data_IF_360501017396
#
_entry.id   IF_360501017396
#
_cell.length_a   1.000
_cell.length_b   1.000
_cell.length_c   1.000
_cell.angle_alpha   90.00
_cell.angle_beta   90.00
_cell.angle_gamma   90.00
#
_symmetry.space_group_name_H-M   'P 1'
#
loop_
_entity.id
_entity.type
_entity.pdbx_description
1 polymer ?
#
# COMPACT_ATOMS: atom_id res chain seq x y z
N UNK A 1 11.22 21.34 1.70
CA UNK A 1 11.02 20.17 1.39
C UNK A 1 9.76 19.81 1.95
N UNK A 2 8.79 19.68 0.86
CA UNK A 2 7.44 19.25 1.02
C UNK A 2 7.17 18.11 1.74
N UNK A 3 6.21 18.47 2.60
CA UNK A 3 6.02 17.49 4.24
C UNK A 3 4.54 16.24 3.63
N UNK A 4 4.18 17.06 2.38
CA UNK A 4 3.26 15.99 2.07
C UNK A 4 3.81 14.63 1.62
N UNK A 5 3.26 13.76 1.74
CA UNK A 5 3.67 12.21 1.07
C UNK A 5 1.99 11.10 0.95
N UNK A 6 1.94 10.60 0.07
CA UNK A 6 1.00 9.49 -0.31
C UNK A 6 1.32 8.24 0.56
N UNK A 7 0.43 7.34 1.33
CA UNK A 7 0.69 6.14 1.92
C UNK A 7 -0.12 5.34 1.03
N UNK A 8 0.15 4.63 0.31
CA UNK A 8 -1.02 3.14 -0.08
C UNK A 8 -0.83 2.12 0.51
N UNK A 9 -2.07 1.48 1.08
CA UNK A 9 -1.73 0.16 2.10
C UNK A 9 -3.02 -0.71 1.83
N UNK A 10 -1.94 -1.84 1.25
CA UNK A 10 -2.98 -2.74 0.13
C UNK A 10 -3.20 -3.83 1.01
N UNK A 11 -4.37 -5.22 1.17
CA UNK A 11 -4.42 -6.02 1.11
C UNK A 11 -5.01 -6.69 0.34
N UNK A 12 -3.81 -7.86 -0.12
CA UNK A 12 -4.42 -8.24 -1.53
C UNK A 12 -4.60 -10.07 -1.09
N UNK A 13 -5.68 -10.24 -1.74
CA UNK A 13 -6.31 -11.46 -1.72
C UNK A 13 -6.41 -12.46 -2.70
N UNK A 14 -6.27 -13.95 -3.14
CA UNK A 14 -6.06 -14.51 -3.61
C UNK A 14 -4.98 -14.85 -4.62
N UNK A 15 -4.20 -14.06 -4.28
CA UNK A 15 -2.53 -14.35 -5.02
C UNK A 15 -1.96 -15.65 -4.60
N UNK A 16 -1.53 -15.34 -5.99
CA UNK A 16 -0.76 -17.26 -6.26
C UNK A 16 0.27 -17.37 -5.76
N UNK A 17 0.47 -18.56 -4.56
CA UNK A 17 0.70 -18.64 -3.80
C UNK A 17 2.80 -19.20 -4.28
N UNK A 18 2.58 -19.78 -5.47
CA UNK A 18 3.91 -20.20 -5.94
C UNK A 18 4.65 -18.60 -6.39
N UNK A 19 4.44 -17.82 -6.48
CA UNK A 19 4.57 -16.35 -6.74
C UNK A 19 5.35 -15.59 -5.23
N UNK A 20 4.08 -15.63 -4.54
CA UNK A 20 4.19 -14.94 -3.02
C UNK A 20 4.76 -15.79 -1.84
N UNK A 21 5.07 -16.85 -2.26
CA UNK A 21 6.22 -17.45 -1.26
C UNK A 21 7.76 -18.15 -1.77
N UNK A 22 7.95 -17.04 -2.71
CA UNK A 22 9.67 -17.30 -3.43
C UNK A 22 10.30 -15.78 -3.04
N UNK A 23 10.83 -15.60 -2.34
CA UNK A 23 11.43 -14.67 -1.76
C UNK A 23 12.14 -13.59 -3.10
N UNK A 24 12.59 -14.10 -4.31
CA UNK A 24 13.37 -14.24 -5.57
C UNK A 24 12.05 -13.29 -6.20
N UNK A 25 10.93 -13.72 -6.39
CA UNK A 25 10.31 -13.68 -6.98
C UNK A 25 9.33 -11.92 -6.58
N UNK A 26 9.13 -12.27 -5.18
CA UNK A 26 8.62 -10.84 -4.33
C UNK A 26 9.37 -9.67 -4.26
N UNK A 27 10.82 -10.05 -3.96
CA UNK A 27 12.02 -8.76 -4.38
C UNK A 27 11.91 -8.23 -5.63
N UNK A 28 11.94 -9.27 -6.39
CA UNK A 28 12.18 -8.75 -8.33
C UNK A 28 11.12 -7.72 -8.41
N UNK A 29 9.40 -8.17 -7.76
CA UNK A 29 8.39 -7.70 -8.25
C UNK A 29 8.45 -6.46 -7.54
N UNK A 30 8.92 -6.20 -6.03
CA UNK A 30 8.61 -4.78 -5.76
C UNK A 30 9.70 -3.93 -6.00
N UNK A 31 11.40 -4.11 -6.68
CA UNK A 31 12.17 -3.53 -7.18
C UNK A 31 11.67 -2.99 -8.52
N UNK A 32 10.52 -3.85 -9.64
CA UNK A 32 10.67 -3.43 -10.55
C UNK A 32 9.22 -1.97 -10.22
N UNK A 33 8.45 -2.45 -9.31
CA UNK A 33 7.05 -1.96 -8.87
C UNK A 33 8.12 -0.37 -8.15
N UNK A 34 8.83 -0.20 -7.66
CA UNK A 34 9.62 1.14 -7.34
C UNK A 34 10.02 1.90 -8.72
N UNK A 35 10.89 1.22 -9.82
CA UNK A 35 11.12 1.29 -10.97
C UNK A 35 9.41 1.86 -11.63
N UNK A 36 8.75 1.37 -12.03
CA UNK A 36 7.62 1.55 -12.35
C UNK A 36 6.84 2.78 -11.71
N UNK A 37 7.25 3.19 -10.17
CA UNK A 37 7.01 4.72 -9.62
C UNK A 37 7.59 5.59 -10.13
N UNK A 38 8.69 5.61 -10.93
CA UNK A 38 9.59 6.15 -11.15
C UNK A 38 10.63 6.74 -10.07
N UNK A 39 11.08 6.23 -9.00
CA UNK A 39 11.98 6.43 -7.86
C UNK A 39 13.24 5.30 -7.78
N UNK A 40 14.09 5.82 -7.37
CA UNK A 40 15.29 5.23 -7.15
C UNK A 40 15.20 4.35 -5.54
N UNK A 41 16.15 2.95 -6.01
CA UNK A 41 16.02 2.03 -4.69
C UNK A 41 17.80 2.15 -4.28
N UNK A 42 17.35 2.32 -2.94
CA UNK A 42 18.77 2.58 -2.32
C UNK A 42 19.42 1.09 -1.22
N UNK A 43 18.54 0.49 -0.97
CA UNK A 43 18.60 -0.86 -0.74
C UNK A 43 17.64 -1.96 -0.25
N UNK A 44 17.32 -3.25 -0.36
CA UNK A 44 16.84 -3.91 -0.14
C UNK A 44 17.02 -4.94 1.09
N UNK A 45 16.02 -5.31 1.80
CA UNK A 45 16.10 -6.31 2.97
C UNK A 45 15.12 -6.87 2.81
N UNK A 46 15.18 -8.64 2.84
CA UNK A 46 13.98 -9.55 2.72
C UNK A 46 14.24 -10.82 3.66
N UNK A 47 13.48 -10.75 3.99
CA UNK A 47 13.47 -12.54 5.21
C UNK A 47 12.33 -13.42 4.63
N UNK A 48 12.98 -14.53 4.49
CA UNK A 48 11.96 -15.90 4.58
C UNK A 48 11.91 -16.61 5.59
N UNK A 49 10.26 -16.80 5.95
CA UNK A 49 9.75 -17.90 7.25
C UNK A 49 9.73 -19.12 6.95
N UNK A 50 9.90 -19.93 7.84
CA UNK A 50 9.56 -21.40 7.63
C UNK A 50 8.01 -21.41 8.47
N UNK A 51 6.95 -22.04 7.96
CA UNK A 51 7.44 -23.14 6.12
C UNK A 51 7.46 -22.61 5.07
N UNK A 52 7.15 -21.46 4.99
CA UNK A 52 6.58 -20.14 4.11
C UNK A 52 6.63 -18.91 4.29
N UNK A 53 6.31 -17.84 3.40
CA UNK A 53 5.74 -16.28 3.75
C UNK A 53 7.15 -15.31 3.70
N UNK A 54 7.01 -14.52 2.93
CA UNK A 54 8.31 -13.29 2.72
C UNK A 54 7.62 -12.23 3.76
N UNK A 55 8.85 -11.53 4.22
CA UNK A 55 8.71 -10.09 4.70
C UNK A 55 10.16 -9.75 3.83
N UNK A 56 9.49 -8.12 3.69
CA UNK A 56 10.68 -7.28 2.56
C UNK A 56 10.19 -6.12 2.92
N UNK A 57 11.43 -5.20 2.64
CA UNK A 57 11.26 -3.72 2.77
C UNK A 57 12.12 -3.10 2.01
N UNK A 58 11.80 -2.56 0.75
CA UNK A 58 12.55 -1.49 0.29
C UNK A 58 13.00 -0.22 0.65
N UNK A 59 14.30 0.65 0.60
CA UNK A 59 14.29 1.99 0.86
C UNK A 59 14.84 2.40 -0.44
N UNK A 60 13.38 3.67 -0.93
CA UNK A 60 13.35 4.02 -1.79
C UNK A 60 14.29 5.50 -1.96
N UNK A 61 14.36 6.54 -2.77
CA UNK A 61 14.95 8.01 -2.78
C UNK A 61 14.05 8.56 -1.85
N UNK A 62 12.71 8.79 -1.50
CA UNK A 62 11.95 9.36 -0.89
C UNK A 62 10.91 8.84 0.16
N UNK A 63 11.14 7.29 0.36
CA UNK A 63 10.19 6.84 1.57
C UNK A 63 10.72 5.16 1.50
N UNK A 64 9.82 4.29 1.73
CA UNK A 64 9.48 2.87 1.60
C UNK A 64 8.77 2.48 0.92
N UNK A 65 9.14 0.75 0.77
CA UNK A 65 8.00 -0.18 -0.11
C UNK A 65 7.74 -1.28 1.18
N UNK A 66 6.85 -1.98 1.71
CA UNK A 66 6.79 -3.35 2.48
C UNK A 66 6.30 -4.19 2.02
N UNK A 67 6.46 -5.12 2.51
CA UNK A 67 5.59 -6.82 1.91
C UNK A 67 5.34 -7.71 2.86
N UNK A 68 4.73 -8.00 2.94
CA UNK A 68 4.31 -9.55 4.02
C UNK A 68 3.21 -10.33 3.23
N UNK A 69 3.71 -11.71 3.18
CA UNK A 69 3.32 -12.44 2.38
C UNK A 69 2.85 -14.27 3.05
N UNK A 70 1.21 -14.27 3.11
CA UNK A 70 0.95 -15.34 3.53
C UNK A 70 0.69 -16.53 2.35
N UNK A 71 1.37 -17.53 1.63
CA UNK A 71 1.18 -18.38 0.77
C UNK A 71 -0.04 -19.00 0.33
N UNK A 72 0.48 -19.87 2.22
CA UNK A 72 -0.82 -20.64 2.41
C UNK A 72 -2.05 -20.47 2.51
N UNK A 73 -2.65 -19.02 2.51
CA UNK A 73 -3.88 -18.62 2.45
C UNK A 73 -3.80 -17.36 1.14
N UNK A 74 -2.95 -17.30 0.37
CA UNK A 74 -3.21 -16.42 -0.77
C UNK A 74 -3.18 -14.98 -0.89
N UNK A 75 -2.93 -15.08 0.34
CA UNK A 75 -2.59 -13.27 1.24
C UNK A 75 -1.57 -12.29 1.19
N UNK A 76 -1.50 -11.27 0.50
CA UNK A 76 -0.32 -10.16 0.41
C UNK A 76 -0.78 -9.13 1.54
N UNK A 77 0.39 -8.64 1.91
CA UNK A 77 0.02 -7.11 2.91
C UNK A 77 1.29 -6.37 2.13
N UNK A 78 0.78 -5.52 1.67
CA UNK A 78 1.95 -4.34 0.90
C UNK A 78 1.55 -2.81 1.34
N UNK A 79 2.89 -1.88 0.84
CA UNK A 79 2.49 -0.53 1.90
C UNK A 79 3.61 0.03 0.87
N UNK A 80 3.22 1.00 0.26
CA UNK A 80 4.27 2.05 -0.54
C UNK A 80 3.76 3.17 0.08
N UNK A 81 4.81 3.90 1.01
CA UNK A 81 4.93 5.35 0.84
C UNK A 81 5.52 5.46 0.03
N UNK A 82 5.63 7.10 -0.58
CA UNK A 82 6.07 7.96 -0.99
C UNK A 82 6.09 9.72 -1.00
N UNK A 83 6.78 10.89 -1.21
CA UNK A 83 6.88 11.83 -0.81
C UNK A 83 7.15 12.63 -2.45
N UNK A 84 6.49 13.63 -3.15
CA UNK A 84 6.72 14.40 -3.91
C UNK A 84 5.72 14.01 -5.13
N UNK A 85 6.04 14.68 -6.03
CA UNK A 85 4.60 14.94 -6.76
C UNK A 85 5.15 14.25 -7.88
N UNK A 86 6.25 13.73 -8.35
CA UNK A 86 7.06 12.68 -9.35
C UNK A 86 6.70 11.74 -9.61
N UNK A 87 6.58 11.09 -8.23
CA UNK A 87 6.24 9.49 -8.33
C UNK A 87 4.94 8.94 -8.64
N UNK A 88 5.03 7.85 -9.03
CA UNK A 88 3.51 7.06 -9.29
C UNK A 88 3.07 5.55 -9.21
N UNK A 89 2.77 6.08 -7.58
CA UNK A 89 2.52 5.18 -6.52
C UNK A 89 1.49 4.00 -6.81
N UNK A 90 0.33 4.52 -6.93
CA UNK A 90 -0.63 4.07 -7.17
C UNK A 90 -0.67 2.68 -8.68
N UNK A 91 0.12 3.43 -10.02
CA UNK A 91 0.94 2.72 -11.33
C UNK A 91 1.63 0.95 -10.49
N UNK A 92 2.44 1.70 -9.79
CA UNK A 92 3.76 0.50 -9.06
C UNK A 92 2.90 -0.44 -8.57
N UNK A 93 1.66 -0.23 -7.64
CA UNK A 93 0.95 -1.05 -6.36
C UNK A 93 0.15 -2.10 -7.58
N UNK A 94 -0.67 -1.08 -8.57
CA UNK A 94 -1.60 -2.16 -9.69
C UNK A 94 -1.12 -2.45 -10.09
N UNK A 95 0.17 -2.55 -10.27
CA UNK A 95 0.89 -3.76 -11.73
C UNK A 95 1.47 -4.51 -10.50
N UNK A 96 2.22 -4.52 -8.96
CA UNK A 96 2.77 -5.55 -8.11
C UNK A 96 1.58 -5.82 -7.78
N UNK A 97 0.52 -6.03 -7.15
CA UNK A 97 -0.98 -6.53 -7.38
C UNK A 97 -0.93 -7.57 -8.68
N UNK A 98 -1.13 -7.12 -9.52
CA UNK A 98 -1.65 -8.01 -10.87
C UNK A 98 0.16 -8.98 -10.67
N UNK A 99 1.11 -8.95 -10.67
CA UNK A 99 2.12 -9.82 -10.37
C UNK A 99 2.12 -10.97 -9.69
N UNK A 100 1.03 -10.43 -8.12
CA UNK A 100 0.96 -11.33 -7.06
C UNK A 100 -0.35 -12.36 -7.87
N UNK A 101 -0.80 -12.02 -8.86
CA UNK A 101 -2.18 -12.75 -9.06
C UNK A 101 -3.25 -12.53 -8.03
N UNK A 102 -3.24 -11.45 -7.16
CA UNK A 102 -4.44 -10.87 -6.49
C UNK A 102 -5.58 -10.74 -7.13
N UNK A 103 -7.04 -11.58 -6.78
CA UNK A 103 -8.14 -11.38 -7.32
C UNK A 103 -9.09 -10.40 -6.74
N UNK A 104 -8.61 -10.07 -5.38
CA UNK A 104 -9.71 -8.85 -4.54
C UNK A 104 -8.75 -8.23 -4.04
N UNK A 105 -8.62 -7.28 -3.83
CA UNK A 105 -7.56 -6.17 -3.08
C UNK A 105 -8.41 -5.28 -2.68
N UNK A 106 -8.02 -4.63 -0.74
CA UNK A 106 -8.66 -3.51 -0.57
C UNK A 106 -7.93 -2.42 -0.16
N UNK A 107 -7.87 -1.26 -0.73
CA UNK A 107 -6.77 -0.24 -0.49
C UNK A 107 -7.45 0.90 0.30
N UNK A 108 -6.31 1.15 1.01
CA UNK A 108 -6.57 2.50 1.81
C UNK A 108 -5.71 3.39 1.51
N UNK A 109 -5.46 4.83 1.08
CA UNK A 109 -4.71 5.77 0.65
C UNK A 109 -4.40 7.08 1.87
N UNK A 110 -3.39 7.15 2.51
CA UNK A 110 -3.38 8.23 3.67
C UNK A 110 -2.36 9.38 2.86
N UNK A 111 -3.24 9.96 2.73
CA UNK A 111 -2.05 11.48 2.80
C UNK A 111 -1.75 11.98 4.07
N UNK A 112 -0.37 12.11 4.19
CA UNK A 112 0.34 12.62 5.56
C UNK A 112 0.98 13.64 5.28
N UNK A 113 1.40 14.31 6.45
CA UNK A 113 2.32 15.60 6.59
C UNK A 113 1.59 16.70 6.05
N UNK A 114 0.03 16.55 5.92
CA UNK A 114 -0.78 17.76 5.76
C UNK A 114 -0.18 18.84 7.13
N UNK A 115 -0.46 20.04 7.01
CA UNK A 115 0.20 21.05 7.98
C UNK A 115 -1.24 21.97 8.15
N UNK A 116 -1.33 22.31 9.71
CA UNK A 116 -2.65 23.07 10.18
C UNK A 116 -2.09 24.19 10.93
N UNK A 117 -2.38 25.45 10.78
CA UNK A 117 -1.66 26.71 12.02
C UNK A 117 -0.35 26.14 12.41
N UNK A 118 0.17 26.50 13.64
CA UNK A 118 1.28 26.44 14.00
C UNK A 118 2.22 24.79 14.29
N UNK A 119 2.70 24.20 12.98
CA UNK A 119 3.29 22.95 12.76
C UNK A 119 2.82 21.88 12.97
N UNK A 120 1.33 21.68 13.46
CA UNK A 120 0.79 20.44 13.54
C UNK A 120 0.34 19.84 12.35
N UNK A 121 0.89 18.46 12.60
CA UNK A 121 0.91 17.89 10.81
C UNK A 121 0.21 16.75 11.57
N UNK A 122 -1.10 16.32 10.74
CA UNK A 122 -2.05 15.36 10.12
C UNK A 122 -2.37 14.48 8.92
N UNK A 123 -2.97 13.34 9.11
CA UNK A 123 -3.42 12.42 7.90
C UNK A 123 -4.69 12.78 7.36
N UNK A 124 -4.87 12.65 5.94
CA UNK A 124 -6.79 12.26 5.72
C UNK A 124 -6.38 10.68 4.66
N UNK A 125 -7.37 9.93 5.19
CA UNK A 125 -7.48 8.71 4.82
C UNK A 125 -8.80 8.98 3.40
N UNK A 126 -8.14 7.77 2.51
CA UNK A 126 -9.75 7.50 1.59
C UNK A 126 -9.39 6.19 1.16
N UNK A 127 -10.54 5.52 1.64
CA UNK A 127 -10.58 4.09 1.32
C UNK A 127 -11.37 3.73 0.13
N UNK A 128 -10.99 2.53 -0.69
CA UNK A 128 -11.73 1.82 -2.15
C UNK A 128 -11.62 0.53 -1.85
N UNK A 129 -12.39 -0.36 -2.80
CA UNK A 129 -12.49 -1.82 -2.51
C UNK A 129 -12.63 -1.92 -4.20
N UNK A 130 -11.97 -2.86 -4.63
CA UNK A 130 -11.66 -3.30 -6.13
C UNK A 130 -11.92 -4.56 -6.10
N UNK A 131 -12.43 -5.54 -6.87
CA UNK A 131 -12.57 -6.76 -7.74
C UNK A 131 -11.79 -6.58 -8.49
N UNK A 132 -10.54 -7.34 -8.37
CA UNK A 132 -9.78 -7.65 -9.96
C UNK A 132 -10.34 -8.61 -10.18
N UNK A 133 -10.64 -8.33 -11.20
CA UNK A 133 -11.67 -9.19 -11.95
C UNK A 133 -10.68 -10.84 -12.53
N UNK A 134 -11.18 -12.07 -12.32
CA UNK A 134 -10.51 -12.89 -12.67
C UNK A 134 -10.77 -13.00 -14.57
N UNK A 135 -9.25 -12.60 -14.95
CA UNK A 135 -9.48 -12.84 -16.70
C UNK A 135 -10.50 -14.33 -16.86
N UNK A 136 -11.63 -13.88 -17.14
CA UNK A 136 -12.54 -14.96 -17.96
C UNK A 136 -11.72 -14.92 -19.13
N UNK A 137 -11.92 -16.52 -19.06
CA UNK A 137 -10.95 -17.17 -20.72
C UNK A 137 -12.09 -17.22 -21.72
N UNK A 138 -13.04 -16.34 -21.56
CA UNK A 138 -13.55 -15.49 -22.82
C UNK A 138 -13.92 -14.51 -22.95
N UNK A 139 -12.52 -13.77 -23.60
CA UNK A 139 -12.20 -12.13 -24.32
C UNK A 139 -13.66 -11.14 -24.22
N UNK A 140 -14.28 -10.81 -23.30
CA UNK A 140 -15.27 -10.19 -23.08
C UNK A 140 -14.44 -8.88 -21.60
N UNK A 141 -14.46 -7.80 -22.06
CA UNK A 141 -13.98 -6.90 -21.25
C UNK A 141 -15.23 -6.65 -20.18
N UNK A 142 -15.25 -6.66 -19.12
CA UNK A 142 -16.58 -6.07 -18.47
C UNK A 142 -16.30 -4.53 -18.06
N UNK A 143 -16.98 -3.65 -18.57
CA UNK A 143 -16.56 -2.41 -17.84
C UNK A 143 -16.49 -2.08 -16.52
N UNK A 144 -15.16 -1.64 -16.01
CA UNK A 144 -14.98 -1.58 -14.73
C UNK A 144 -15.72 0.09 -14.54
N UNK A 145 -16.57 -0.12 -13.16
CA UNK A 145 -16.94 0.87 -12.53
C UNK A 145 -16.35 1.25 -11.79
N UNK A 146 -15.40 2.16 -11.57
CA UNK A 146 -14.57 3.06 -10.06
C UNK A 146 -15.99 3.34 -9.02
N UNK A 147 -16.17 2.81 -7.60
CA UNK A 147 -17.19 3.07 -7.14
C UNK A 147 -16.17 4.63 -6.59
N UNK A 148 -17.45 5.52 -6.84
CA UNK A 148 -17.21 6.90 -6.19
C UNK A 148 -16.70 6.45 -4.89
N UNK A 149 -15.04 7.63 -4.25
CA UNK A 149 -15.02 7.67 -3.02
C UNK A 149 -16.22 7.66 -2.23
N UNK A 150 -16.26 6.61 -0.84
CA UNK A 150 -17.08 7.01 0.18
C UNK A 150 -16.25 7.77 1.26
N UNK A 151 -16.86 9.44 1.25
CA UNK A 151 -16.39 9.99 2.26
C UNK A 151 -16.19 9.57 3.73
N UNK A 152 -15.52 9.01 4.37
CA UNK A 152 -15.86 8.58 5.84
C UNK A 152 -17.02 10.14 6.55
N UNK A 153 -17.29 9.25 7.19
CA UNK A 153 -18.62 10.30 7.89
C UNK A 153 -17.39 11.16 8.93
N UNK A 154 -17.97 12.63 8.86
CA UNK A 154 -17.05 13.36 9.81
C UNK A 154 -17.77 12.69 11.40
N UNK A 155 -16.95 12.25 11.84
CA UNK A 155 -16.88 11.64 13.14
C UNK A 155 -16.56 13.11 14.18
N UNK A 156 -17.51 13.77 14.74
CA UNK A 156 -18.06 14.72 15.16
C UNK A 156 -16.93 14.92 16.35
N UNK A 157 -16.40 16.28 15.79
CA UNK A 157 -15.26 16.71 17.12
C UNK A 157 -15.91 17.02 18.49
N UNK A 158 -15.96 15.31 18.74
CA UNK A 158 -15.76 15.51 20.88
C UNK A 158 -14.91 15.82 21.67
N UNK A 159 -14.46 17.05 21.33
CA UNK A 159 -12.91 18.15 22.37
C UNK A 159 -13.22 16.61 23.50
N UNK A 160 -12.43 15.96 24.17
CA UNK A 160 -12.43 15.35 25.44
C UNK A 160 -10.58 16.42 25.54
N UNK A 161 -11.12 16.75 26.58
CA UNK A 161 -9.46 17.38 27.54
C UNK A 161 -9.01 16.91 27.74
N UNK A 162 -7.32 16.97 27.64
CA UNK A 162 -6.65 15.57 28.24
C UNK A 162 -6.38 15.83 29.86
N UNK A 163 -6.26 14.90 30.78
CA UNK A 163 -6.27 15.18 31.63
C UNK A 163 -4.69 16.18 31.94
N UNK A 164 -5.07 16.58 33.28
CA UNK A 164 -3.68 17.32 34.14
C UNK A 164 -2.75 16.43 34.49
N UNK A 165 -1.41 16.71 34.04
CA UNK A 165 -0.28 16.32 35.05
C UNK A 165 -0.45 16.00 36.18
N UNK A 166 0.14 14.59 37.37
CA UNK A 166 0.15 14.81 38.50
C UNK A 166 0.95 15.75 38.94
N UNK A 167 0.61 16.23 40.09
CA UNK A 167 1.32 17.31 41.00
C UNK A 167 2.41 16.89 41.56
N UNK A 168 3.82 17.83 41.63
CA UNK A 168 4.82 16.96 42.44
C UNK A 168 4.68 16.61 43.50
#
# INVERSE_FOLDING_TARGET
MDTIGHHYIAEASGCTSGVIGKIEAVERILVRAAEIAGVHVWSTSFHRFNPSGVSGVIVISESHMSVHTWPEVGYAALDIFTCGDSAKPQKALEWALKEFGATNVHITEVTRGLEEGDKVFFHSIVTWEEELLRRTVNGQKAPGRRPAPRRAAEAGAGRRRPPAPPEA
#
